data_IF_959145604257
#
_entry.id   IF_959145604257
#
_cell.length_a   1.000
_cell.length_b   1.000
_cell.length_c   1.000
_cell.angle_alpha   90.00
_cell.angle_beta   90.00
_cell.angle_gamma   90.00
#
_symmetry.space_group_name_H-M   'P 1'
#
loop_
_entity.id
_entity.type
_entity.pdbx_description
1 polymer ?
#
# COMPACT_ATOMS: atom_id res chain seq x y z
N UNK A 1 -41.21 -24.75 33.49
CA UNK A 1 -41.18 -23.81 32.25
C UNK A 1 -39.82 -25.12 32.04
N UNK A 2 -39.57 -25.61 30.65
CA UNK A 2 -38.48 -25.37 30.30
C UNK A 2 -38.36 -24.46 29.03
N UNK A 3 -36.66 -24.00 29.12
CA UNK A 3 -36.11 -23.71 27.77
C UNK A 3 -36.52 -23.92 26.46
N UNK A 4 -35.92 -22.49 25.81
CA UNK A 4 -35.49 -22.84 24.68
C UNK A 4 -34.54 -21.80 24.29
N UNK A 5 -33.50 -21.59 24.50
CA UNK A 5 -31.97 -20.84 24.41
C UNK A 5 -31.84 -21.37 22.59
N UNK A 6 -32.13 -21.49 22.01
CA UNK A 6 -31.98 -21.65 20.92
C UNK A 6 -30.88 -21.33 20.29
N UNK A 7 -29.21 -21.57 20.10
CA UNK A 7 -28.03 -21.28 19.94
C UNK A 7 -28.82 -21.18 18.23
N UNK A 8 -27.79 -19.93 17.48
CA UNK A 8 -27.95 -19.57 16.17
C UNK A 8 -26.27 -19.59 16.30
N UNK A 9 -26.25 -20.47 15.21
CA UNK A 9 -24.52 -20.35 14.43
C UNK A 9 -24.20 -19.60 13.58
N UNK A 10 -24.07 -18.36 14.07
CA UNK A 10 -23.26 -17.11 13.20
C UNK A 10 -21.99 -17.72 12.72
N UNK A 11 -21.73 -17.43 11.36
CA UNK A 11 -19.94 -17.31 11.12
C UNK A 11 -19.72 -16.00 11.02
N UNK A 12 -18.70 -15.45 12.06
CA UNK A 12 -17.82 -14.53 12.04
C UNK A 12 -16.35 -14.32 11.39
N UNK A 13 -16.07 -13.64 10.10
CA UNK A 13 -15.32 -13.87 9.62
C UNK A 13 -14.80 -12.48 9.63
N UNK A 14 -13.24 -12.59 10.55
CA UNK A 14 -12.38 -10.83 10.06
C UNK A 14 -11.46 -10.89 9.37
N UNK A 15 -11.75 -9.49 8.88
CA UNK A 15 -11.10 -9.11 6.86
C UNK A 15 -10.28 -8.40 7.42
N UNK A 16 -10.48 -7.63 8.08
CA UNK A 16 -8.99 -6.51 8.47
C UNK A 16 -9.00 -6.29 9.28
N UNK A 17 -7.82 -5.52 10.02
CA UNK A 17 -7.76 -4.60 11.77
C UNK A 17 -6.82 -3.56 11.32
N UNK A 18 -6.91 -2.19 12.20
CA UNK A 18 -6.46 -1.35 12.16
C UNK A 18 -6.67 -0.21 11.12
N UNK A 19 -7.69 -0.28 10.69
CA UNK A 19 -8.36 0.75 10.34
C UNK A 19 -8.74 2.34 10.65
N UNK A 20 -8.04 3.21 9.61
CA UNK A 20 -7.97 4.60 10.02
C UNK A 20 -8.94 5.48 10.25
N UNK A 21 -9.40 5.96 11.14
CA UNK A 21 -10.75 6.53 11.23
C UNK A 21 -11.37 7.35 10.09
N UNK A 22 -10.76 7.93 9.06
CA UNK A 22 -11.54 8.72 7.97
C UNK A 22 -11.62 8.00 7.08
N UNK A 23 -11.11 6.63 7.34
CA UNK A 23 -11.13 5.84 6.25
C UNK A 23 -11.98 4.56 6.21
N UNK A 24 -12.52 4.57 7.56
CA UNK A 24 -13.65 4.00 7.61
C UNK A 24 -15.17 4.49 7.12
N UNK A 25 -15.32 6.09 7.05
CA UNK A 25 -16.35 6.10 6.56
C UNK A 25 -16.58 6.52 5.00
N UNK A 26 -15.42 6.26 4.34
CA UNK A 26 -14.85 6.22 3.03
C UNK A 26 -15.28 4.92 2.57
N UNK A 27 -14.77 4.04 3.32
CA UNK A 27 -14.64 2.55 2.78
C UNK A 27 -16.53 2.55 2.91
N UNK A 28 -17.19 2.39 3.84
CA UNK A 28 -18.35 2.50 3.51
C UNK A 28 -19.15 2.54 2.16
N UNK A 29 -18.91 3.89 2.05
CA UNK A 29 -19.17 4.46 0.85
C UNK A 29 -19.19 4.29 -0.66
N UNK A 30 -17.58 3.28 -0.16
CA UNK A 30 -17.12 3.09 -1.53
C UNK A 30 -17.74 1.30 -1.71
N UNK A 31 -17.55 0.87 -0.78
CA UNK A 31 -19.01 -0.67 -0.46
C UNK A 31 -20.21 0.09 -0.97
N UNK A 32 -20.77 0.52 -0.30
CA UNK A 32 -22.14 1.17 -0.82
C UNK A 32 -21.84 1.15 -2.92
N UNK A 33 -21.26 2.15 -3.24
CA UNK A 33 -21.31 2.72 -4.42
C UNK A 33 -20.55 1.43 -5.31
N UNK A 34 -19.90 0.56 -5.17
CA UNK A 34 -18.89 -0.51 -5.93
C UNK A 34 -19.37 -2.08 -5.91
N UNK A 35 -20.03 -1.99 -4.21
CA UNK A 35 -21.08 -3.71 -3.99
C UNK A 35 -22.02 -3.75 -4.17
N UNK A 36 -22.95 -2.72 -3.05
CA UNK A 36 -24.27 -2.83 -3.31
C UNK A 36 -24.63 -2.44 -4.53
N UNK A 37 -24.66 -0.94 -4.85
CA UNK A 37 -24.99 -0.60 -6.48
C UNK A 37 -25.21 -1.62 -7.18
N UNK A 38 -23.60 -2.44 -7.69
CA UNK A 38 -23.41 -2.85 -8.80
C UNK A 38 -24.14 -4.68 -8.32
N UNK A 39 -24.35 -4.78 -7.31
CA UNK A 39 -24.97 -6.04 -7.19
C UNK A 39 -26.47 -5.94 -7.03
N UNK A 40 -27.31 -4.70 -7.34
CA UNK A 40 -28.49 -4.81 -6.90
C UNK A 40 -29.25 -5.78 -7.69
N UNK A 41 -29.05 -6.77 -8.36
CA UNK A 41 -29.50 -7.95 -9.43
C UNK A 41 -29.53 -9.00 -7.94
N UNK A 42 -28.88 -8.92 -7.20
CA UNK A 42 -28.62 -10.47 -6.68
C UNK A 42 -28.72 -10.00 -4.82
N UNK A 43 -29.25 -8.92 -4.65
CA UNK A 43 -29.75 -8.80 -3.41
C UNK A 43 -30.86 -8.73 -3.63
N UNK A 44 -32.04 -8.84 -2.08
CA UNK A 44 -33.22 -8.41 -2.43
C UNK A 44 -33.44 -6.94 -2.32
N UNK A 45 -34.91 -6.64 -2.76
CA UNK A 45 -35.24 -4.85 -2.69
C UNK A 45 -35.51 -5.10 -1.64
N UNK A 46 -34.67 -4.01 -1.24
CA UNK A 46 -35.70 -2.97 -0.11
C UNK A 46 -34.88 -3.57 1.08
N UNK A 47 -33.93 -4.79 0.97
CA UNK A 47 -32.95 -5.24 1.92
C UNK A 47 -31.87 -4.83 2.76
N UNK A 48 -31.28 -3.34 1.98
CA UNK A 48 -30.12 -3.51 2.54
C UNK A 48 -30.37 -1.96 3.56
N UNK A 49 -29.87 -2.17 4.86
CA UNK A 49 -30.05 -0.80 5.59
C UNK A 49 -28.64 -1.13 5.98
N UNK A 50 -28.17 0.41 5.86
CA UNK A 50 -26.91 0.52 6.93
C UNK A 50 -27.13 2.01 7.76
N UNK A 51 -26.70 1.24 9.02
CA UNK A 51 -26.72 1.82 10.65
C UNK A 51 -25.34 2.36 11.05
N UNK A 52 -25.38 3.63 11.66
CA UNK A 52 -24.01 3.89 12.00
C UNK A 52 -24.22 4.48 13.68
N UNK A 53 -23.23 3.73 14.36
CA UNK A 53 -23.24 3.59 15.78
C UNK A 53 -21.75 4.26 15.97
N UNK A 54 -21.76 5.30 16.45
CA UNK A 54 -20.19 6.35 16.92
C UNK A 54 -19.18 6.51 15.12
N UNK A 55 -18.35 5.86 15.66
CA UNK A 55 -17.34 5.66 14.79
C UNK A 55 -17.13 4.41 13.90
N UNK A 56 -18.70 3.60 14.35
CA UNK A 56 -18.17 2.51 13.50
C UNK A 56 -19.64 2.23 12.65
N UNK A 57 -19.79 1.70 11.40
CA UNK A 57 -20.81 1.66 10.35
C UNK A 57 -21.51 0.18 10.30
N UNK A 58 -22.65 -0.48 10.32
CA UNK A 58 -22.94 -1.49 10.19
C UNK A 58 -24.04 -1.48 8.94
N UNK A 59 -23.39 -2.71 8.22
CA UNK A 59 -24.17 -2.17 6.51
C UNK A 59 -24.55 -4.08 6.81
N UNK A 60 -26.44 -4.36 6.19
CA UNK A 60 -26.83 -5.50 6.28
C UNK A 60 -27.92 -5.32 5.14
N UNK A 61 -27.68 -6.94 4.56
CA UNK A 61 -28.52 -6.90 3.01
C UNK A 61 -29.02 -8.67 3.54
N UNK A 62 -30.10 -8.95 2.64
CA UNK A 62 -29.90 -10.13 2.21
C UNK A 62 -30.00 -10.44 1.00
N UNK A 63 -29.03 -11.62 0.35
CA UNK A 63 -28.83 -12.48 -0.98
C UNK A 63 -29.86 -12.92 -1.31
N UNK A 64 -30.25 -12.53 -2.79
CA UNK A 64 -31.53 -13.94 -3.05
C UNK A 64 -30.84 -15.21 -3.45
N UNK A 65 -31.63 -16.39 -3.48
CA UNK A 65 -31.47 -17.96 -3.72
C UNK A 65 -30.72 -17.44 -5.21
N UNK A 66 -29.56 -18.43 -5.28
CA UNK A 66 -28.71 -18.67 -6.10
C UNK A 66 -29.39 -19.25 -7.36
N UNK A 67 -29.69 -20.61 -6.63
CA UNK A 67 -30.31 -21.78 -6.84
C UNK A 67 -31.86 -22.46 -7.12
N UNK A 68 -32.76 -22.67 -7.86
CA UNK A 68 -34.57 -22.64 -7.35
C UNK A 68 -34.99 -23.78 -6.45
N UNK A 69 -33.66 -24.48 -6.08
CA UNK A 69 -33.93 -25.65 -4.91
C UNK A 69 -33.07 -25.02 -3.50
N UNK A 70 -32.22 -23.53 -3.40
CA UNK A 70 -32.22 -23.04 -2.12
C UNK A 70 -33.26 -22.30 -1.86
N UNK A 71 -34.73 -22.56 -0.84
CA UNK A 71 -35.47 -21.91 -0.19
C UNK A 71 -35.02 -20.29 0.41
N UNK A 72 -33.69 -20.58 1.45
CA UNK A 72 -33.45 -20.00 2.25
C UNK A 72 -32.64 -18.29 1.39
N UNK A 73 -33.24 -17.75 1.87
CA UNK A 73 -32.16 -16.02 1.96
C UNK A 73 -30.91 -16.30 2.90
N UNK A 74 -29.78 -15.81 2.13
CA UNK A 74 -28.69 -15.65 3.10
C UNK A 74 -28.33 -13.79 3.64
N UNK A 75 -28.05 -13.90 5.06
CA UNK A 75 -27.93 -12.87 5.66
C UNK A 75 -26.79 -12.63 5.53
N UNK A 76 -26.66 -11.28 5.62
CA UNK A 76 -24.93 -10.95 5.40
C UNK A 76 -25.42 -9.12 6.43
N UNK A 77 -24.86 -9.61 7.60
CA UNK A 77 -24.06 -8.53 8.16
C UNK A 77 -22.51 -8.10 8.27
N UNK A 78 -22.40 -6.74 7.55
CA UNK A 78 -20.73 -6.09 7.53
C UNK A 78 -20.77 -5.00 8.67
N UNK A 79 -19.84 -5.20 9.58
CA UNK A 79 -19.39 -3.97 10.64
C UNK A 79 -17.88 -3.79 10.30
N UNK A 80 -18.26 -2.12 10.23
CA UNK A 80 -16.81 -1.78 9.96
C UNK A 80 -16.38 -0.33 10.91
N UNK A 81 -15.22 -0.56 11.81
CA UNK A 81 -15.06 -0.33 12.90
C UNK A 81 -13.24 0.51 12.34
N UNK A 82 -12.94 0.82 13.64
CA UNK A 82 -10.94 1.21 13.10
C UNK A 82 -10.61 0.23 14.01
N UNK A 83 -11.21 -0.85 14.94
CA UNK A 83 -10.51 -1.98 14.94
C UNK A 83 -10.46 -3.15 14.22
N UNK A 84 -11.55 -3.21 13.65
CA UNK A 84 -12.21 -4.59 12.69
C UNK A 84 -12.71 -4.22 11.55
N UNK A 85 -13.14 -5.26 10.22
CA UNK A 85 -13.82 -5.32 9.62
C UNK A 85 -13.96 -7.03 9.86
N UNK A 86 -15.78 -7.01 10.18
CA UNK A 86 -16.48 -7.87 10.54
C UNK A 86 -17.78 -8.57 9.51
N UNK A 87 -17.50 -9.67 8.71
CA UNK A 87 -18.26 -10.21 8.25
C UNK A 87 -19.39 -11.43 8.79
N UNK A 88 -20.88 -11.02 9.40
CA UNK A 88 -21.78 -12.27 9.67
C UNK A 88 -22.83 -12.69 8.55
N UNK A 89 -22.70 -13.88 9.02
CA UNK A 89 -23.66 -14.28 8.42
C UNK A 89 -24.66 -15.35 9.39
N UNK A 90 -25.97 -14.59 9.70
CA UNK A 90 -26.42 -15.07 10.81
C UNK A 90 -27.75 -16.33 10.01
N UNK A 91 -27.53 -17.46 10.78
CA UNK A 91 -28.77 -18.91 10.45
C UNK A 91 -27.81 -19.19 9.51
N UNK A 92 -26.49 -19.13 9.25
CA UNK A 92 -26.10 -20.55 8.51
C UNK A 92 -25.46 -21.52 9.16
N UNK A 93 -26.43 -22.77 8.37
CA UNK A 93 -26.33 -23.87 8.57
C UNK A 93 -25.09 -24.61 8.39
N UNK A 94 -23.95 -25.16 9.11
CA UNK A 94 -22.70 -26.01 8.46
C UNK A 94 -22.52 -26.60 7.84
N UNK A 95 -23.85 -27.26 7.41
CA UNK A 95 -24.37 -28.42 6.54
C UNK A 95 -24.38 -27.97 5.51
N UNK A 96 -25.21 -27.32 4.74
CA UNK A 96 -25.28 -26.36 3.68
C UNK A 96 -24.27 -26.67 2.73
N UNK A 97 -23.82 -27.07 1.88
CA UNK A 97 -22.98 -27.37 1.34
C UNK A 97 -22.43 -25.95 -0.10
N UNK A 98 -23.40 -26.31 -0.43
CA UNK A 98 -24.33 -25.13 -1.33
C UNK A 98 -24.08 -23.50 -0.90
N UNK A 99 -24.60 -23.46 -0.03
CA UNK A 99 -24.58 -22.12 1.05
C UNK A 99 -23.12 -21.62 1.25
N UNK A 100 -22.25 -22.84 2.00
CA UNK A 100 -21.17 -22.23 2.09
C UNK A 100 -20.18 -21.69 1.17
N UNK A 101 -20.31 -22.45 0.02
CA UNK A 101 -19.74 -21.39 -1.33
C UNK A 101 -20.11 -20.24 -1.70
N UNK A 102 -21.90 -20.04 -1.39
CA UNK A 102 -21.99 -18.75 -1.58
C UNK A 102 -21.58 -17.65 -0.63
N UNK A 103 -21.13 -18.56 0.35
CA UNK A 103 -20.72 -17.37 1.27
C UNK A 103 -19.24 -17.20 0.95
N UNK A 104 -18.11 -18.33 1.12
CA UNK A 104 -17.04 -17.91 0.28
C UNK A 104 -16.43 -16.89 -0.67
N UNK A 105 -17.33 -17.28 -1.39
CA UNK A 105 -17.89 -16.42 -2.45
C UNK A 105 -17.78 -14.83 -2.62
N UNK A 106 -19.25 -14.91 -0.94
CA UNK A 106 -19.32 -13.21 -0.97
C UNK A 106 -18.29 -12.85 0.03
N UNK A 107 -17.29 -13.37 0.98
CA UNK A 107 -16.29 -13.13 1.46
C UNK A 107 -15.14 -12.37 0.34
N UNK A 108 -14.73 -13.29 -0.24
CA UNK A 108 -13.69 -12.78 -1.32
C UNK A 108 -14.25 -11.77 -2.25
N UNK A 109 -15.34 -11.68 -2.50
CA UNK A 109 -15.75 -10.44 -3.02
C UNK A 109 -15.72 -9.13 -2.33
N UNK A 110 -16.06 -8.92 -0.81
CA UNK A 110 -16.01 -8.09 -0.13
C UNK A 110 -14.72 -7.71 0.28
N UNK A 111 -14.13 -8.78 0.28
CA UNK A 111 -11.98 -8.68 0.91
C UNK A 111 -11.43 -8.03 -0.60
N UNK A 112 -11.78 -8.29 -1.71
CA UNK A 112 -11.45 -7.73 -3.19
C UNK A 112 -11.85 -6.30 -3.12
N UNK A 113 -12.92 -6.04 -2.57
CA UNK A 113 -13.19 -4.28 -3.11
C UNK A 113 -12.71 -4.17 -1.22
N UNK A 114 -12.13 -4.29 -0.64
CA UNK A 114 -11.83 -3.66 1.01
C UNK A 114 -10.43 -3.34 0.38
N UNK A 115 -9.63 -4.35 -0.12
CA UNK A 115 -8.51 -4.04 -0.36
C UNK A 115 -8.22 -3.14 -2.24
N UNK A 116 -9.05 -3.14 -2.56
CA UNK A 116 -9.43 -2.05 -3.77
C UNK A 116 -9.44 -1.29 -3.54
N UNK A 117 -10.14 -0.66 -2.59
CA UNK A 117 -10.51 0.51 -1.77
C UNK A 117 -9.15 1.33 -1.01
N UNK A 118 -8.33 0.69 -0.45
CA UNK A 118 -6.96 0.94 0.15
C UNK A 118 -5.89 1.11 -1.09
N UNK A 119 -6.30 0.03 -2.29
CA UNK A 119 -5.20 0.55 -3.04
C UNK A 119 -5.28 1.94 -3.48
N UNK A 120 -6.60 2.31 -4.15
CA UNK A 120 -7.35 3.67 -4.30
C UNK A 120 -7.04 4.57 -3.65
N UNK A 121 -7.66 4.05 -2.22
CA UNK A 121 -6.80 5.63 -1.72
C UNK A 121 -5.65 5.73 -1.95
N UNK A 122 -4.27 4.45 -1.57
CA UNK A 122 -3.19 5.05 -1.71
C UNK A 122 -2.31 5.56 -2.91
N UNK A 123 -2.99 5.15 -3.99
CA UNK A 123 -2.58 5.51 -5.58
C UNK A 123 -2.86 7.32 -5.85
N UNK A 124 -4.00 7.60 -4.63
CA UNK A 124 -4.60 9.07 -4.84
C UNK A 124 -3.86 9.76 -3.54
N UNK A 125 -3.07 9.41 -3.10
CA UNK A 125 -2.04 10.03 -1.81
C UNK A 125 -0.83 11.11 -2.48
N UNK A 126 -0.48 11.51 -1.89
CA UNK A 126 0.68 12.39 -2.07
C UNK A 126 1.49 12.02 -0.87
N UNK A 127 3.18 10.99 -1.14
CA UNK A 127 4.14 11.03 -0.53
C UNK A 127 5.30 11.47 -0.33
N UNK A 128 6.22 12.18 0.41
CA UNK A 128 7.03 12.92 0.39
C UNK A 128 7.85 11.77 1.45
N UNK A 129 8.89 11.73 0.99
CA UNK A 129 9.89 10.67 1.71
C UNK A 129 10.91 11.59 1.81
N UNK A 130 11.76 12.10 2.97
CA UNK A 130 12.58 13.25 3.27
C UNK A 130 13.03 12.26 4.19
N UNK A 131 14.45 12.28 4.28
CA UNK A 131 15.92 11.99 5.17
C UNK A 131 16.80 12.80 5.48
N UNK A 132 17.84 12.64 5.60
CA UNK A 132 18.88 13.73 5.86
C UNK A 132 19.97 13.97 5.63
N UNK A 133 20.07 13.24 4.34
CA UNK A 133 20.71 13.27 2.97
C UNK A 133 20.52 13.70 2.26
N UNK A 134 20.12 15.15 1.61
CA UNK A 134 19.62 15.44 0.67
C UNK A 134 20.99 15.71 -0.34
N UNK A 135 21.23 15.13 -1.96
CA UNK A 135 21.51 16.06 -2.97
C UNK A 135 20.50 15.49 -4.16
N UNK A 136 19.66 14.66 -4.18
CA UNK A 136 18.48 14.78 -4.98
C UNK A 136 17.13 13.90 -4.88
N UNK A 137 16.45 14.50 -3.94
CA UNK A 137 14.98 14.27 -3.98
C UNK A 137 13.71 14.54 -4.89
N UNK A 138 12.75 13.77 -5.44
CA UNK A 138 12.20 14.32 -6.95
C UNK A 138 10.74 14.41 -6.24
N UNK A 139 10.00 15.57 -6.43
CA UNK A 139 9.01 15.24 -6.90
C UNK A 139 8.52 14.59 -7.99
N UNK A 140 7.16 13.96 -7.85
CA UNK A 140 7.13 13.35 -9.65
C UNK A 140 7.82 13.57 -10.18
N UNK A 141 9.16 13.03 -10.96
CA UNK A 141 9.45 13.82 -12.34
C UNK A 141 10.44 12.56 -13.37
N UNK A 142 9.76 12.95 -14.30
CA UNK A 142 10.33 12.22 -15.50
C UNK A 142 11.53 12.22 -15.54
N UNK A 143 11.90 12.03 -14.85
CA UNK A 143 13.48 12.29 -15.28
C UNK A 143 14.43 10.66 -15.51
N UNK A 144 14.36 10.36 -16.76
CA UNK A 144 15.04 9.42 -17.82
C UNK A 144 13.98 8.16 -17.55
N UNK A 145 13.39 7.75 -18.74
CA UNK A 145 13.01 6.69 -19.49
C UNK A 145 13.53 5.39 -18.25
N UNK A 146 14.76 5.06 -18.22
CA UNK A 146 15.65 4.14 -17.61
C UNK A 146 15.07 4.09 -16.50
N UNK A 147 15.18 5.28 -15.41
CA UNK A 147 14.85 5.10 -14.04
C UNK A 147 12.84 5.34 -13.43
N UNK A 148 12.15 5.60 -14.70
CA UNK A 148 10.85 5.03 -14.36
C UNK A 148 10.68 3.57 -14.80
N UNK A 149 11.09 3.07 -15.73
CA UNK A 149 11.24 1.55 -16.38
C UNK A 149 11.63 0.95 -14.84
N UNK A 150 12.96 1.16 -14.24
CA UNK A 150 13.48 0.80 -13.63
C UNK A 150 12.36 0.81 -11.99
N UNK A 151 11.69 2.00 -11.67
CA UNK A 151 11.25 1.78 -10.67
C UNK A 151 9.54 1.24 -10.88
N UNK A 152 9.67 1.06 -12.12
CA UNK A 152 7.90 0.24 -11.92
C UNK A 152 8.36 -1.38 -12.23
N UNK A 153 9.49 -1.54 -12.72
CA UNK A 153 10.13 -2.89 -12.22
C UNK A 153 10.10 -3.51 -11.09
N UNK A 154 10.60 -2.79 -10.45
CA UNK A 154 11.55 -3.38 -8.88
C UNK A 154 10.69 -2.89 -7.49
N UNK A 155 9.79 -1.70 -7.99
CA UNK A 155 8.85 -1.28 -6.93
C UNK A 155 7.23 -2.25 -7.38
N UNK A 156 7.19 -2.87 -8.23
CA UNK A 156 5.73 -3.39 -8.08
C UNK A 156 5.51 -4.68 -8.99
N UNK A 157 6.33 -5.15 -10.33
CA UNK A 157 5.79 -6.08 -11.06
C UNK A 157 7.14 -6.66 -11.77
N UNK A 158 7.52 -7.86 -11.29
CA UNK A 158 8.96 -8.47 -11.34
C UNK A 158 8.30 -9.26 -13.10
N UNK A 159 6.89 -9.36 -13.04
CA UNK A 159 6.62 -10.04 -14.28
C UNK A 159 6.68 -9.09 -15.30
N UNK A 160 6.56 -8.18 -15.62
CA UNK A 160 6.60 -6.64 -16.60
C UNK A 160 8.75 -7.30 -16.80
N UNK A 161 9.71 -7.18 -16.16
CA UNK A 161 10.68 -7.27 -16.29
C UNK A 161 11.04 -8.61 -17.06
N UNK A 162 10.18 -9.79 -16.44
CA UNK A 162 10.67 -11.01 -17.14
C UNK A 162 10.43 -10.78 -18.40
N UNK A 163 8.71 -10.54 -19.27
CA UNK A 163 8.21 -10.43 -19.82
C UNK A 163 9.06 -9.73 -21.10
N UNK A 164 9.57 -8.47 -20.56
CA UNK A 164 10.50 -7.77 -21.70
C UNK A 164 11.24 -8.35 -22.03
N UNK A 165 12.44 -9.16 -21.18
CA UNK A 165 13.15 -9.68 -21.08
C UNK A 165 13.00 -11.33 -22.33
N UNK A 166 11.58 -11.69 -21.86
CA UNK A 166 11.58 -12.53 -23.26
C UNK A 166 11.06 -12.03 -24.36
N UNK A 167 10.53 -10.76 -24.59
CA UNK A 167 10.47 -10.15 -26.03
C UNK A 167 11.75 -9.56 -26.45
N UNK A 168 12.59 -8.96 -26.08
CA UNK A 168 13.90 -8.92 -26.43
C UNK A 168 14.41 -10.07 -26.33
N UNK A 169 15.00 -10.95 -25.90
CA UNK A 169 15.01 -12.77 -26.41
C UNK A 169 14.69 -12.83 -27.48
N UNK A 170 13.48 -13.05 -27.67
CA UNK A 170 12.99 -13.07 -29.08
C UNK A 170 13.09 -12.29 -30.69
N UNK A 171 13.16 -11.11 -30.09
CA UNK A 171 13.52 -10.22 -31.17
C UNK A 171 15.02 -9.95 -31.24
N UNK A 172 15.97 -10.60 -30.48
CA UNK A 172 17.24 -10.65 -30.74
C UNK A 172 17.66 -11.77 -31.82
N UNK A 173 16.72 -13.49 -31.30
CA UNK A 173 16.83 -14.19 -31.78
C UNK A 173 16.64 -14.19 -33.77
N UNK A 174 16.03 -13.46 -33.89
CA UNK A 174 15.59 -12.87 -35.60
C UNK A 174 16.91 -12.50 -35.99
N UNK A 175 17.47 -11.46 -34.95
CA UNK A 175 18.72 -10.53 -35.86
C UNK A 175 19.84 -11.51 -35.81
N UNK A 176 20.50 -11.85 -34.09
CA UNK A 176 21.97 -13.03 -34.12
C UNK A 176 21.87 -14.42 -34.04
N UNK A 177 20.48 -15.27 -33.90
CA UNK A 177 20.09 -16.29 -33.78
C UNK A 177 20.76 -16.97 -32.61
N UNK A 178 21.52 -18.00 -32.35
CA UNK A 178 22.34 -18.75 -31.55
C UNK A 178 23.04 -17.89 -30.49
N UNK A 179 23.76 -16.92 -31.25
CA UNK A 179 24.64 -15.72 -30.59
C UNK A 179 23.35 -15.14 -29.67
N UNK A 180 22.12 -15.39 -29.56
CA UNK A 180 21.55 -14.61 -28.80
C UNK A 180 21.69 -14.71 -27.44
N UNK A 181 21.97 -15.88 -27.00
CA UNK A 181 22.03 -17.16 -26.08
C UNK A 181 23.34 -16.29 -25.11
N UNK A 182 24.25 -15.98 -25.77
CA UNK A 182 25.85 -15.92 -25.32
C UNK A 182 25.89 -13.92 -24.83
N UNK A 183 24.56 -13.32 -26.36
CA UNK A 183 24.53 -11.90 -25.58
C UNK A 183 23.63 -11.78 -24.20
N UNK A 184 22.66 -12.45 -24.16
CA UNK A 184 22.04 -12.24 -23.24
C UNK A 184 22.42 -12.58 -21.29
N UNK A 185 23.22 -14.18 -21.41
CA UNK A 185 23.95 -14.36 -20.45
C UNK A 185 25.30 -13.34 -20.26
N UNK A 186 25.56 -12.46 -21.20
CA UNK A 186 26.99 -11.56 -20.91
C UNK A 186 26.08 -10.40 -20.33
N UNK A 187 24.66 -9.51 -21.08
CA UNK A 187 24.20 -8.45 -20.17
C UNK A 187 23.51 -9.00 -18.93
N UNK A 188 23.07 -10.07 -18.64
CA UNK A 188 22.63 -10.62 -17.56
C UNK A 188 23.92 -10.66 -16.20
N UNK A 189 25.27 -10.75 -16.68
CA UNK A 189 25.92 -10.91 -15.97
C UNK A 189 26.70 -9.75 -15.68
N UNK A 190 26.44 -8.83 -16.70
CA UNK A 190 26.84 -7.30 -16.04
C UNK A 190 25.38 -6.61 -15.74
N UNK A 191 24.20 -6.91 -15.60
CA UNK A 191 23.32 -6.63 -14.88
C UNK A 191 24.04 -6.73 -13.21
N UNK A 192 23.99 -8.00 -13.04
CA UNK A 192 23.96 -8.09 -11.86
C UNK A 192 25.67 -8.42 -11.27
N UNK A 193 26.27 -7.77 -12.23
CA UNK A 193 27.53 -6.89 -11.35
C UNK A 193 27.25 -6.14 -10.89
N UNK A 194 26.44 -4.93 -11.73
CA UNK A 194 26.03 -3.52 -11.31
C UNK A 194 24.73 -3.36 -10.59
N UNK A 195 24.07 -4.35 -10.10
CA UNK A 195 22.82 -4.47 -9.69
C UNK A 195 23.12 -3.68 -8.62
N UNK A 196 23.86 -3.50 -7.40
CA UNK A 196 23.86 -2.95 -6.41
C UNK A 196 23.68 -1.47 -6.38
N UNK A 197 24.38 -0.84 -7.48
CA UNK A 197 24.84 0.70 -8.31
C UNK A 197 23.09 1.05 -8.78
N UNK A 198 22.91 -0.39 -9.51
CA UNK A 198 21.29 0.66 -10.15
C UNK A 198 20.22 0.38 -9.35
N UNK A 199 20.13 -0.10 -8.34
CA UNK A 199 19.36 0.06 -7.55
C UNK A 199 19.20 1.01 -6.00
N UNK A 200 20.66 1.27 -6.11
CA UNK A 200 21.34 2.59 -5.06
C UNK A 200 20.83 3.72 -5.67
N UNK A 201 20.40 3.85 -7.05
CA UNK A 201 20.46 5.42 -8.04
C UNK A 201 18.93 5.21 -7.75
N UNK A 202 17.91 4.32 -7.51
CA UNK A 202 16.33 4.84 -8.05
C UNK A 202 16.39 5.28 -6.93
N UNK A 203 16.09 4.72 -5.82
CA UNK A 203 15.94 5.54 -4.26
C UNK A 203 16.80 7.28 -4.32
N UNK A 204 15.82 7.36 -3.57
CA UNK A 204 15.96 9.29 -3.43
C UNK A 204 16.56 9.52 -1.99
N UNK A 205 16.28 9.02 -1.05
CA UNK A 205 17.20 8.94 0.38
C UNK A 205 18.31 7.64 0.81
N UNK A 206 18.92 7.88 1.57
CA UNK A 206 19.76 7.39 1.52
C UNK A 206 20.63 7.72 3.50
N UNK A 207 19.35 6.29 4.18
CA UNK A 207 20.22 6.07 5.58
C UNK A 207 21.25 6.08 5.58
N UNK A 208 22.23 6.32 6.36
CA UNK A 208 23.31 5.58 6.86
C UNK A 208 23.37 5.77 8.61
N UNK A 209 24.68 5.13 9.15
CA UNK A 209 24.99 5.67 10.27
C UNK A 209 24.64 6.83 11.20
N UNK A 210 25.69 7.91 10.53
CA UNK A 210 25.19 9.18 10.54
C UNK A 210 23.94 9.87 10.56
N UNK A 211 23.60 9.19 9.64
CA UNK A 211 21.84 10.35 9.27
C UNK A 211 20.72 8.89 9.16
N UNK A 212 20.95 8.10 10.05
CA UNK A 212 19.75 6.99 10.11
C UNK A 212 18.15 7.04 10.08
N UNK A 213 17.51 8.58 10.06
CA UNK A 213 16.25 8.83 10.31
C UNK A 213 15.56 8.83 8.66
N UNK A 214 14.16 7.90 8.43
CA UNK A 214 13.66 8.21 7.88
C UNK A 214 12.40 8.94 7.79
N UNK A 215 11.90 10.13 7.90
CA UNK A 215 9.99 10.29 7.51
C UNK A 215 9.74 10.55 6.02
N UNK A 216 8.40 9.64 6.63
CA UNK A 216 7.33 9.60 5.43
C UNK A 216 6.15 10.68 6.15
N UNK A 217 6.10 11.43 4.81
CA UNK A 217 4.81 12.31 5.11
C UNK A 217 3.86 11.67 3.54
N UNK A 218 2.72 10.76 4.25
CA UNK A 218 1.73 10.80 3.53
C UNK A 218 0.16 11.96 3.14
N UNK A 219 -0.28 12.51 2.45
CA UNK A 219 -1.33 13.30 2.25
C UNK A 219 -2.67 12.82 1.59
N UNK A 220 -3.41 12.17 2.16
CA UNK A 220 -4.47 11.49 1.50
C UNK A 220 -5.24 12.98 0.58
N UNK A 221 -4.79 12.73 -0.91
CA UNK A 221 -5.94 13.51 -1.83
C UNK A 221 -6.80 12.55 -2.45
N UNK A 222 -7.58 13.35 -3.05
CA UNK A 222 -8.71 13.01 -4.43
C UNK A 222 -7.71 13.26 -5.60
N UNK A 223 -8.21 12.42 -6.57
CA UNK A 223 -8.01 12.40 -7.68
C UNK A 223 -8.00 13.78 -8.12
N UNK A 224 -8.87 14.54 -8.37
CA UNK A 224 -8.98 16.03 -8.82
C UNK A 224 -8.07 16.71 -8.18
N UNK A 225 -7.51 17.04 -6.95
CA UNK A 225 -6.36 17.84 -6.31
C UNK A 225 -4.99 17.04 -6.46
N UNK A 226 -4.94 15.77 -7.55
CA UNK A 226 -3.79 15.23 -7.79
C UNK A 226 -4.08 15.80 -8.92
N UNK A 227 -4.85 15.88 -10.17
CA UNK A 227 -4.88 16.31 -10.82
C UNK A 227 -3.90 17.98 -10.87
N UNK A 228 -4.74 18.39 -10.19
CA UNK A 228 -3.93 20.04 -10.46
C UNK A 228 -2.84 20.35 -10.05
N UNK A 229 -2.67 19.31 -8.86
CA UNK A 229 -0.90 19.36 -8.25
C UNK A 229 -0.43 18.85 -9.72
N UNK A 230 -0.42 17.84 -10.21
CA UNK A 230 0.39 17.29 -11.40
C UNK A 230 0.26 18.64 -12.35
N UNK A 231 -0.56 19.10 -12.58
CA UNK A 231 -0.54 20.12 -13.69
C UNK A 231 0.52 21.67 -13.40
N UNK A 232 0.30 21.52 -12.45
CA UNK A 232 0.72 23.34 -11.86
C UNK A 232 1.78 22.75 -10.45
N UNK A 233 2.35 21.90 -9.79
CA UNK A 233 2.13 21.03 -8.70
C UNK A 233 3.96 21.39 -8.74
N UNK A 234 5.12 20.86 -9.44
CA UNK A 234 6.63 20.53 -9.34
C UNK A 234 7.24 21.66 -8.30
N UNK A 235 6.76 23.02 -8.99
CA UNK A 235 7.87 23.91 -7.72
C UNK A 235 7.33 24.12 -6.29
N UNK A 236 5.83 24.00 -6.58
CA UNK A 236 4.91 23.84 -5.35
C UNK A 236 5.38 22.41 -4.22
N UNK A 237 5.63 21.35 -4.79
CA UNK A 237 5.60 20.15 -3.93
C UNK A 237 7.47 20.03 -3.68
N UNK A 238 8.12 20.76 -4.82
CA UNK A 238 9.36 21.07 -3.75
C UNK A 238 9.61 22.33 -2.98
N UNK A 239 8.58 23.15 -2.92
CA UNK A 239 8.67 23.91 -1.28
C UNK A 239 8.42 23.75 -1.00
N UNK A 240 7.36 22.90 -0.93
CA UNK A 240 6.60 22.27 0.39
C UNK A 240 7.69 21.19 1.31
N UNK A 241 8.12 20.56 0.50
CA UNK A 241 9.04 19.78 0.99
C UNK A 241 9.83 20.54 1.43
N UNK A 242 10.81 21.62 0.77
CA UNK A 242 11.87 22.18 1.78
C UNK A 242 11.75 23.08 3.02
N UNK A 243 9.93 23.50 2.76
CA UNK A 243 9.59 23.58 4.02
C UNK A 243 9.24 22.55 5.48
N UNK A 244 9.29 21.62 4.97
CA UNK A 244 8.67 19.90 5.82
C UNK A 244 10.66 19.64 6.02
N UNK A 245 11.40 20.01 5.18
CA UNK A 245 12.50 19.15 5.69
C UNK A 245 13.29 20.36 6.41
N UNK A 246 13.17 21.41 6.33
CA UNK A 246 13.62 22.33 7.42
C UNK A 246 13.16 21.86 9.12
N UNK A 247 11.70 21.58 8.88
CA UNK A 247 11.32 21.39 10.29
C UNK A 247 11.53 19.83 11.03
N UNK A 248 11.42 18.91 9.97
CA UNK A 248 11.60 17.37 10.64
C UNK A 248 13.28 17.38 10.62
N UNK A 249 13.91 18.24 10.66
CA UNK A 249 15.48 18.14 11.43
C UNK A 249 15.63 18.12 13.04
N UNK A 250 14.46 18.05 13.73
CA UNK A 250 14.53 17.86 14.67
C UNK A 250 13.51 16.92 15.40
N UNK A 251 14.13 15.62 16.16
CA UNK A 251 14.38 14.74 17.02
C UNK A 251 12.75 13.58 16.51
N UNK A 252 13.28 12.27 17.21
CA UNK A 252 12.08 11.75 17.13
C UNK A 252 11.82 11.57 18.20
N UNK A 253 10.04 11.74 17.96
CA UNK A 253 9.26 11.91 18.83
C UNK A 253 7.68 11.78 18.59
N UNK A 254 6.84 11.48 19.57
CA UNK A 254 5.76 11.51 18.70
C UNK A 254 4.77 13.11 18.92
N UNK A 255 5.36 14.36 19.70
CA UNK A 255 5.23 15.42 19.75
C UNK A 255 5.70 15.88 18.16
N UNK A 256 6.79 16.01 17.63
CA UNK A 256 7.59 16.30 16.59
C UNK A 256 6.80 16.10 15.35
N UNK A 257 6.49 14.64 15.37
CA UNK A 257 5.17 14.57 14.44
C UNK A 257 4.08 15.58 13.94
N UNK A 258 3.63 15.37 15.34
CA UNK A 258 2.39 16.06 15.44
C UNK A 258 2.57 17.38 14.82
N UNK A 259 3.86 18.35 15.58
CA UNK A 259 4.03 19.86 15.04
C UNK A 259 4.42 19.19 13.61
N UNK A 260 5.14 18.77 12.97
CA UNK A 260 5.36 18.29 11.57
C UNK A 260 4.24 18.43 10.86
N UNK A 261 3.07 17.86 11.27
CA UNK A 261 2.26 17.26 10.57
C UNK A 261 1.54 19.01 10.38
N UNK A 262 0.97 19.32 11.29
CA UNK A 262 0.70 20.70 11.63
C UNK A 262 1.39 21.73 10.10
N UNK A 263 2.80 21.80 9.77
CA UNK A 263 3.53 22.13 9.32
C UNK A 263 2.85 22.09 7.92
N UNK A 264 3.05 20.54 7.35
CA UNK A 264 2.66 20.26 6.14
C UNK A 264 1.24 20.68 5.90
N UNK A 265 0.01 21.16 6.79
CA UNK A 265 -1.41 21.16 6.55
C UNK A 265 -1.27 22.82 6.33
N UNK A 266 -0.39 23.42 6.76
CA UNK A 266 0.05 25.08 6.60
C UNK A 266 0.94 25.23 5.05
N UNK A 267 1.92 24.61 5.28
CA UNK A 267 2.38 24.40 3.59
C UNK A 267 1.58 24.02 2.69
N UNK A 268 0.66 23.07 2.67
CA UNK A 268 0.02 22.51 1.55
C UNK A 268 -1.42 23.49 1.15
N UNK A 269 -1.82 24.39 2.47
CA UNK A 269 -2.96 25.19 2.52
C UNK A 269 -2.32 26.44 1.71
N UNK A 270 -0.96 26.54 1.96
CA UNK A 270 -0.31 28.30 1.43
C UNK A 270 -0.29 27.94 -0.32
N UNK A 271 -0.35 26.81 -0.75
CA UNK A 271 -0.06 26.13 -2.04
C UNK A 271 -1.79 25.46 -2.50
N UNK A 272 -2.68 25.95 -1.76
CA UNK A 272 -3.83 26.03 -2.76
C UNK A 272 -4.68 24.62 -2.37
N UNK A 273 -3.96 23.39 -1.78
CA UNK A 273 -4.07 22.29 -1.10
C UNK A 273 -4.77 22.70 0.48
N UNK A 274 -6.42 22.47 -0.02
CA UNK A 274 -6.61 22.12 1.32
C UNK A 274 -6.83 20.20 1.48
N UNK A 275 -5.72 20.25 3.22
CA UNK A 275 -5.44 18.86 3.44
C UNK A 275 -6.33 18.96 4.69
N UNK A 276 -6.93 17.83 5.51
CA UNK A 276 -7.73 18.16 7.00
C UNK A 276 -6.56 17.28 7.52
N UNK A 277 -6.19 17.95 8.81
CA UNK A 277 -4.94 17.13 9.47
C UNK A 277 -5.28 15.54 9.99
N UNK A 278 -6.47 15.03 9.70
CA UNK A 278 -6.69 13.43 9.31
C UNK A 278 -6.57 12.79 8.19
N UNK A 279 -6.09 13.61 7.38
CA UNK A 279 -5.62 12.97 5.84
C UNK A 279 -4.14 12.97 5.74
N UNK A 280 -3.49 13.48 6.72
CA UNK A 280 -1.88 13.54 6.59
C UNK A 280 -1.62 12.59 7.82
N UNK A 281 -0.66 11.61 7.53
CA UNK A 281 0.22 10.54 8.44
C UNK A 281 1.78 11.23 7.99
N UNK A 282 2.44 11.23 9.17
CA UNK A 282 3.51 11.14 9.23
C UNK A 282 4.17 10.24 10.05
N UNK A 283 5.06 9.78 9.52
CA UNK A 283 5.95 8.49 10.27
C UNK A 283 7.19 8.67 10.01
N UNK A 284 7.87 8.83 11.39
CA UNK A 284 9.14 9.47 11.25
C UNK A 284 10.10 7.51 11.71
N UNK A 285 11.15 7.11 11.11
CA UNK A 285 11.67 5.71 11.24
C UNK A 285 13.67 5.71 11.37
N UNK A 286 13.85 4.85 12.29
CA UNK A 286 15.14 4.78 12.03
C UNK A 286 15.44 3.40 11.11
N UNK A 287 16.10 3.83 9.57
CA UNK A 287 15.60 2.70 9.07
C UNK A 287 17.35 2.24 8.83
N UNK A 288 18.10 2.90 8.92
CA UNK A 288 19.63 2.41 9.14
C UNK A 288 19.71 1.32 10.53
N UNK A 289 18.96 1.09 11.69
CA UNK A 289 19.25 0.49 12.69
C UNK A 289 18.23 -0.63 12.55
N UNK A 290 17.21 -0.93 11.47
CA UNK A 290 16.51 -1.84 11.18
C UNK A 290 17.64 -2.85 10.60
N UNK A 291 17.77 -2.25 9.66
CA UNK A 291 18.69 -3.23 8.40
C UNK A 291 19.79 -3.60 9.28
N UNK A 292 20.46 -2.51 9.99
CA UNK A 292 22.03 -2.99 10.77
C UNK A 292 21.55 -4.48 11.99
N UNK A 293 20.65 -4.02 12.67
CA UNK A 293 20.11 -5.26 13.69
C UNK A 293 19.87 -6.73 12.98
N UNK A 294 19.73 -6.38 11.56
CA UNK A 294 19.24 -7.73 10.84
C UNK A 294 20.54 -8.34 10.14
N UNK A 295 21.28 -7.43 9.59
CA UNK A 295 22.81 -7.80 9.32
C UNK A 295 23.73 -8.26 9.63
N UNK A 296 23.83 -7.72 11.42
CA UNK A 296 24.57 -8.31 12.64
C UNK A 296 24.17 -9.73 13.28
N UNK A 297 22.85 -9.92 12.87
CA UNK A 297 21.96 -11.15 13.50
C UNK A 297 22.63 -12.14 12.00
N UNK A 298 23.05 -11.66 11.34
CA UNK A 298 23.46 -12.92 10.04
C UNK A 298 25.25 -12.81 10.11
N UNK A 299 25.23 -12.01 10.74
CA UNK A 299 27.30 -12.04 11.21
C UNK A 299 27.62 -11.08 9.62
N UNK A 300 26.80 -10.20 8.89
CA UNK A 300 27.17 -9.54 7.69
C UNK A 300 27.46 -7.89 8.14
N UNK A 301 28.19 -6.98 7.45
CA UNK A 301 28.08 -6.44 6.82
C UNK A 301 26.67 -5.74 6.41
N UNK A 302 26.69 -4.34 7.31
CA UNK A 302 25.48 -3.22 7.06
C UNK A 302 25.39 -2.95 5.39
N UNK A 303 24.58 -3.32 4.61
CA UNK A 303 24.62 -3.14 3.18
C UNK A 303 24.02 -1.84 3.02
N UNK A 304 24.39 -1.10 1.73
CA UNK A 304 23.39 0.23 1.44
C UNK A 304 22.54 -0.02 1.64
N UNK A 305 21.70 1.14 1.68
CA UNK A 305 20.59 1.47 1.99
C UNK A 305 19.77 2.33 1.27
N UNK A 306 18.93 2.15 0.60
CA UNK A 306 18.02 3.49 -0.43
C UNK A 306 16.75 3.58 -0.07
N UNK A 307 15.85 4.48 -0.05
CA UNK A 307 14.46 4.70 0.22
C UNK A 307 13.98 5.35 -1.50
N UNK A 308 13.10 4.31 -2.11
CA UNK A 308 12.49 4.61 -3.35
C UNK A 308 11.47 5.28 -2.80
N UNK A 309 10.16 6.42 -3.38
CA UNK A 309 9.66 7.35 -3.24
C UNK A 309 8.18 6.86 -4.18
N UNK A 310 7.94 5.43 -3.76
CA UNK A 310 6.84 4.61 -4.41
C UNK A 310 5.92 4.31 -3.17
N UNK A 311 4.26 4.42 -3.74
CA UNK A 311 3.16 4.21 -2.91
C UNK A 311 2.80 2.92 -2.38
N UNK A 312 3.67 1.98 -3.67
CA UNK A 312 3.61 0.42 -3.45
C UNK A 312 4.66 -0.14 -2.43
N UNK A 313 3.95 -1.04 -1.49
CA UNK A 313 5.13 -1.78 -0.22
C UNK A 313 5.39 -2.46 -0.82
N UNK A 314 6.94 -2.89 -0.99
CA UNK A 314 7.78 -3.68 -1.55
C UNK A 314 9.12 -2.95 -1.21
N UNK A 315 9.98 -4.27 -0.68
CA UNK A 315 11.32 -4.07 -0.59
C UNK A 315 12.16 -4.76 -1.33
N UNK A 316 13.13 -4.20 -2.01
CA UNK A 316 14.56 -5.50 -2.36
C UNK A 316 15.71 -5.24 -2.16
N UNK A 317 16.51 -6.57 -1.97
CA UNK A 317 17.62 -6.76 -1.60
C UNK A 317 18.84 -6.86 -3.33
N UNK A 318 19.68 -6.52 -3.35
CA UNK A 318 20.19 -7.14 -4.48
C UNK A 318 22.09 -6.80 -3.99
N UNK A 319 22.85 -7.95 -4.75
CA UNK A 319 24.05 -7.75 -4.44
C UNK A 319 24.81 -9.02 -4.53
N UNK A 320 26.22 -8.94 -4.91
CA UNK A 320 27.48 -10.24 -5.50
C UNK A 320 28.21 -10.06 -3.85
N UNK A 321 28.68 -9.43 -2.79
CA UNK A 321 29.26 -9.98 -1.66
C UNK A 321 28.50 -8.50 -0.67
N UNK A 322 29.05 -8.89 0.62
CA UNK A 322 28.37 -8.10 1.34
C UNK A 322 28.93 -6.78 1.27
N UNK A 323 30.31 -6.07 1.13
CA UNK A 323 30.09 -4.56 0.25
C UNK A 323 30.46 -3.91 -1.01
N UNK A 324 29.31 -5.18 -1.86
CA UNK A 324 28.25 -4.77 -2.80
C UNK A 324 27.06 -4.78 -3.09
N UNK A 325 26.69 -4.86 -1.76
CA UNK A 325 24.91 -5.22 -1.57
C UNK A 325 24.44 -3.83 -1.33
N UNK A 326 22.71 -3.55 -1.86
CA UNK A 326 21.88 -2.51 -1.76
C UNK A 326 20.60 -3.04 -1.60
N UNK A 327 20.36 -2.28 -0.50
CA UNK A 327 18.88 -2.95 0.44
C UNK A 327 17.92 -1.72 -0.37
N UNK A 328 16.65 -1.58 -1.49
CA UNK A 328 16.36 -0.47 -1.41
C UNK A 328 14.49 -0.97 -0.52
N UNK A 329 13.97 0.01 -0.08
CA UNK A 329 12.48 0.02 1.06
C UNK A 329 12.13 0.92 0.24
N UNK A 330 10.40 0.65 -0.27
CA UNK A 330 9.79 1.74 -0.51
C UNK A 330 9.18 2.62 0.53
N UNK A 331 8.69 3.87 0.17
CA UNK A 331 7.77 4.59 0.98
C UNK A 331 6.48 3.77 1.65
N UNK A 332 5.69 3.26 0.57
CA UNK A 332 4.61 2.30 0.74
C UNK A 332 5.07 1.50 2.09
N UNK A 333 6.41 0.93 2.39
CA UNK A 333 6.65 -0.72 3.09
C UNK A 333 6.88 0.24 4.33
N UNK A 334 7.69 1.25 4.68
CA UNK A 334 7.66 2.45 5.55
C UNK A 334 6.37 3.22 6.21
N UNK A 335 5.46 3.41 5.56
CA UNK A 335 4.23 3.47 5.56
C UNK A 335 3.13 2.30 6.43
N UNK A 336 3.42 1.60 5.85
CA UNK A 336 2.40 0.18 5.56
C UNK A 336 3.07 -0.95 6.76
N UNK A 337 4.10 -1.25 6.76
CA UNK A 337 4.37 -2.33 7.95
C UNK A 337 5.05 -1.66 9.12
N UNK A 338 4.57 -2.33 10.81
CA UNK A 338 5.53 -2.38 11.49
C UNK A 338 6.85 -2.26 11.76
N UNK A 339 8.19 -2.03 12.56
CA UNK A 339 9.13 -2.11 12.52
C UNK A 339 9.65 -3.50 12.92
N UNK A 340 8.85 -4.50 13.60
CA UNK A 340 8.84 -5.65 13.83
C UNK A 340 8.60 -6.42 12.22
N UNK A 341 7.65 -6.24 11.58
CA UNK A 341 7.21 -6.66 9.96
C UNK A 341 8.51 -6.13 9.24
N UNK A 342 9.05 -4.93 9.35
CA UNK A 342 10.26 -4.33 8.30
C UNK A 342 11.23 -5.15 8.72
N UNK A 343 11.29 -5.43 10.11
CA UNK A 343 12.81 -6.38 9.68
C UNK A 343 12.49 -7.67 9.76
N UNK A 344 11.29 -8.48 9.24
CA UNK A 344 11.17 -9.54 8.84
C UNK A 344 11.23 -10.13 7.74
N UNK A 345 10.94 -9.00 6.80
CA UNK A 345 10.71 -8.48 5.21
C UNK A 345 12.66 -8.43 4.86
#
# INVERSE_FOLDING_TARGET
METATATEPARQIVIERDIPEPAVAGLVEFIDRYYIKSKTRFIQDLSYRKTASGTSFELFWILKPVEPDQATPLYVSLKISQTAIELDFPGLDPSDKPLQNVVERTVDEIEATVLSYFQNVKTTSLYFVIGASEEHSEAPDQRGIMRNVAKRIFAGNTTSLFLSFILLSFALFFIIGVYTVFVLISVQLVALIFSDKIVYRIGSVRPDAERPLVTIVSARSNAETLKSISQHGKNILSQIREEIAKSATATYSASANEELKSTVIGSLLKHGIIATGKEITVKTRDVYRIVHEVSEKFGRQTPKITIANSVVSNASATGISSSRSTVMITAGSLEDLTDDELEAV
#
